data_IF_673672155598
#
_entry.id   IF_673672155598
#
_cell.length_a   1.000
_cell.length_b   1.000
_cell.length_c   1.000
_cell.angle_alpha   90.00
_cell.angle_beta   90.00
_cell.angle_gamma   90.00
#
_symmetry.space_group_name_H-M   'P 1'
#
loop_
_entity.id
_entity.type
_entity.pdbx_description
1 polymer ?
#
# COMPACT_ATOMS: atom_id res chain seq x y z
N UNK A 1 -24.85 10.57 -26.85
CA UNK A 1 -24.49 9.12 -26.22
C UNK A 1 -25.36 8.33 -26.27
N UNK A 2 -24.88 6.79 -26.86
CA UNK A 2 -25.53 5.95 -27.22
C UNK A 2 -26.01 5.45 -25.88
N UNK A 3 -27.28 4.59 -26.22
CA UNK A 3 -27.76 3.97 -24.78
C UNK A 3 -26.50 2.55 -24.57
N UNK A 4 -25.76 2.05 -25.07
CA UNK A 4 -25.18 1.27 -25.22
C UNK A 4 -24.27 1.26 -23.71
N UNK A 5 -23.43 2.55 -24.14
CA UNK A 5 -22.03 2.81 -23.06
C UNK A 5 -22.78 3.10 -22.16
N UNK A 6 -23.98 3.70 -21.35
CA UNK A 6 -25.20 3.77 -20.82
C UNK A 6 -24.96 2.11 -19.54
N UNK A 7 -25.64 1.58 -20.52
CA UNK A 7 -25.87 -0.09 -19.93
C UNK A 7 -24.43 -0.74 -19.88
N UNK A 8 -23.14 -0.61 -20.58
CA UNK A 8 -22.18 -1.05 -20.13
C UNK A 8 -21.88 -0.65 -19.06
N UNK A 9 -21.79 0.71 -18.83
CA UNK A 9 -21.54 1.16 -17.39
C UNK A 9 -22.17 0.54 -15.86
N UNK A 10 -23.30 0.27 -16.24
CA UNK A 10 -24.20 -0.15 -15.02
C UNK A 10 -23.67 -1.48 -14.92
N UNK A 11 -23.63 -2.73 -16.39
CA UNK A 11 -23.40 -3.59 -16.07
C UNK A 11 -21.91 -4.08 -15.40
N UNK A 12 -21.11 -3.92 -16.37
CA UNK A 12 -19.55 -3.60 -15.67
C UNK A 12 -19.54 -3.28 -14.22
N UNK A 13 -19.64 -2.18 -13.70
CA UNK A 13 -20.15 -1.73 -12.76
C UNK A 13 -20.92 -2.68 -11.76
N UNK A 14 -22.27 -3.42 -11.86
CA UNK A 14 -21.99 -4.07 -11.11
C UNK A 14 -21.57 -5.35 -10.52
N UNK A 15 -20.98 -5.97 -11.96
CA UNK A 15 -20.18 -6.89 -11.45
C UNK A 15 -19.07 -6.80 -11.28
N UNK A 16 -18.47 -5.63 -11.14
CA UNK A 16 -17.35 -5.12 -10.31
C UNK A 16 -17.41 -5.17 -8.64
N UNK A 17 -18.39 -5.08 -8.19
CA UNK A 17 -19.27 -4.66 -6.80
C UNK A 17 -18.19 -5.45 -5.93
N UNK A 18 -18.47 -6.72 -6.12
CA UNK A 18 -17.75 -7.42 -5.34
C UNK A 18 -15.74 -7.31 -5.43
N UNK A 19 -15.49 -6.90 -5.82
CA UNK A 19 -13.86 -6.72 -6.12
C UNK A 19 -13.39 -5.41 -5.59
N UNK A 20 -14.16 -4.77 -5.80
CA UNK A 20 -14.42 -3.30 -5.26
C UNK A 20 -14.65 -3.18 -3.50
N UNK A 21 -15.57 -4.04 -3.18
CA UNK A 21 -15.85 -4.27 -1.63
C UNK A 21 -14.55 -4.52 -1.05
N UNK A 22 -14.07 -5.57 -1.27
CA UNK A 22 -12.92 -6.18 -0.93
C UNK A 22 -11.49 -5.08 -0.99
N UNK A 23 -11.24 -4.14 -2.29
CA UNK A 23 -10.63 -3.39 -1.87
C UNK A 23 -10.84 -2.11 -0.77
N UNK A 24 -11.88 -1.68 -0.70
CA UNK A 24 -12.39 -1.07 -0.14
C UNK A 24 -12.22 -1.57 1.54
N UNK A 25 -12.31 -2.71 1.98
CA UNK A 25 -12.44 -3.18 3.13
C UNK A 25 -10.48 -3.31 4.01
N UNK A 26 -9.90 -3.70 2.61
CA UNK A 26 -8.12 -3.73 2.46
C UNK A 26 -7.73 -2.46 2.87
N UNK A 27 -8.39 -1.41 1.91
CA UNK A 27 -8.21 0.37 2.24
C UNK A 27 -7.95 0.76 3.80
N UNK A 28 -9.71 0.36 3.84
CA UNK A 28 -9.96 0.64 5.53
C UNK A 28 -9.08 -0.14 6.82
N UNK A 29 -8.41 -1.75 6.56
CA UNK A 29 -7.30 -2.30 7.10
C UNK A 29 -6.28 -1.10 7.13
N UNK A 30 -5.66 -0.64 5.68
CA UNK A 30 -4.34 -0.31 6.00
C UNK A 30 -4.92 1.69 7.02
N UNK A 31 -5.82 2.06 6.28
CA UNK A 31 -6.26 3.20 6.96
C UNK A 31 -5.73 3.18 8.59
N UNK A 32 -6.64 1.91 9.30
CA UNK A 32 -6.63 1.72 10.77
C UNK A 32 -5.01 1.21 11.38
N UNK A 33 -4.75 0.56 10.84
CA UNK A 33 -2.86 0.51 10.73
C UNK A 33 -2.08 1.57 10.83
N UNK A 34 -2.10 2.13 10.04
CA UNK A 34 -1.74 3.51 9.39
C UNK A 34 -1.62 4.80 10.62
N UNK A 35 -2.81 5.00 10.68
CA UNK A 35 -3.64 6.12 11.94
C UNK A 35 -3.21 5.48 13.34
N UNK A 36 -2.86 4.11 13.12
CA UNK A 36 -2.98 3.32 14.61
C UNK A 36 -3.79 3.85 15.05
N UNK A 37 -5.30 3.42 14.77
CA UNK A 37 -6.53 3.23 15.58
C UNK A 37 -6.80 2.38 16.53
N UNK A 38 -6.65 2.33 17.45
CA UNK A 38 -6.70 1.28 18.81
C UNK A 38 -5.28 0.47 18.85
N UNK A 39 -4.33 1.23 18.76
CA UNK A 39 -3.01 0.59 18.74
C UNK A 39 -2.96 -0.66 18.10
N UNK A 40 -3.23 -0.54 16.95
CA UNK A 40 -3.04 -2.08 16.03
C UNK A 40 -1.55 -1.89 15.83
N UNK A 41 -0.86 -0.39 15.20
CA UNK A 41 0.54 -0.49 14.25
C UNK A 41 1.33 -1.37 15.35
N UNK A 42 1.59 -1.03 16.48
CA UNK A 42 2.66 -1.70 16.90
C UNK A 42 2.73 -3.56 17.38
N UNK A 43 0.89 -3.83 17.62
CA UNK A 43 0.99 -5.09 17.84
C UNK A 43 1.24 -6.16 16.17
N UNK A 44 1.06 -5.67 14.98
CA UNK A 44 0.90 -6.14 13.93
C UNK A 44 2.58 -5.80 12.85
N UNK A 45 3.41 -4.64 13.31
CA UNK A 45 4.64 -4.60 12.98
C UNK A 45 5.58 -4.25 14.33
N UNK A 46 6.44 -5.63 15.02
CA UNK A 46 6.86 -5.66 15.86
C UNK A 46 8.35 -4.97 15.35
N UNK A 47 8.89 -4.45 16.37
CA UNK A 47 9.78 -3.87 16.37
C UNK A 47 11.51 -4.81 15.69
N UNK A 48 12.31 -4.27 15.17
CA UNK A 48 13.81 -5.10 14.86
C UNK A 48 14.03 -5.32 16.38
N UNK A 49 14.91 -6.63 16.63
CA UNK A 49 15.40 -6.99 17.73
C UNK A 49 17.24 -6.33 17.91
N UNK A 50 16.91 -5.73 18.69
CA UNK A 50 18.38 -5.38 19.38
C UNK A 50 19.13 -6.44 19.70
N UNK A 51 20.40 -7.04 20.04
CA UNK A 51 21.21 -7.39 21.03
C UNK A 51 21.79 -6.91 21.57
N UNK A 52 21.88 -7.36 22.69
CA UNK A 52 22.17 -6.59 23.86
C UNK A 52 23.99 -6.88 24.05
N UNK A 53 24.92 -6.30 23.73
CA UNK A 53 26.21 -5.65 22.85
C UNK A 53 26.98 -5.89 24.23
N UNK A 54 26.65 -5.48 25.71
CA UNK A 54 27.40 -5.85 26.87
C UNK A 54 28.00 -7.45 26.85
N UNK A 55 26.82 -8.42 26.57
CA UNK A 55 27.60 -9.83 26.93
C UNK A 55 28.70 -10.14 25.58
N UNK A 56 28.89 -9.59 24.48
CA UNK A 56 29.37 -10.06 23.68
C UNK A 56 30.72 -8.55 23.50
N UNK A 57 31.08 -7.94 24.54
CA UNK A 57 32.02 -6.79 24.17
C UNK A 57 33.69 -7.06 25.18
N UNK A 58 33.20 -8.38 25.23
CA UNK A 58 33.82 -9.30 26.64
C UNK A 58 34.89 -9.87 25.05
N UNK A 59 34.46 -9.97 24.14
CA UNK A 59 35.14 -11.15 23.18
C UNK A 59 35.68 -10.52 21.63
N UNK A 60 35.03 -9.47 20.98
CA UNK A 60 35.93 -8.25 20.56
C UNK A 60 35.44 -7.23 19.84
N UNK A 61 36.60 -6.20 20.66
CA UNK A 61 35.57 -4.61 20.01
C UNK A 61 35.31 -4.45 18.75
N UNK A 62 34.13 -4.00 18.57
CA UNK A 62 34.38 -2.82 17.47
C UNK A 62 34.54 -4.05 15.89
N UNK A 63 33.84 -4.91 15.86
CA UNK A 63 33.41 -4.99 14.55
C UNK A 63 32.40 -5.99 13.84
N UNK A 64 31.59 -5.21 13.16
CA UNK A 64 30.59 -5.84 12.76
C UNK A 64 31.10 -7.20 11.93
N UNK A 65 30.47 -8.18 11.57
CA UNK A 65 30.90 -9.66 11.53
C UNK A 65 31.00 -9.21 9.76
N UNK A 66 31.79 -8.54 9.41
CA UNK A 66 32.39 -8.77 7.72
C UNK A 66 32.05 -9.82 7.11
N UNK A 67 32.20 -10.93 7.61
CA UNK A 67 32.27 -12.58 7.12
C UNK A 67 31.30 -13.02 7.57
N UNK A 68 30.01 -12.54 7.29
CA UNK A 68 28.92 -13.02 7.58
C UNK A 68 28.23 -14.48 6.52
N UNK A 69 28.13 -15.86 7.25
CA UNK A 69 28.10 -17.07 6.28
C UNK A 69 26.42 -17.00 6.59
N UNK A 70 25.90 -16.30 5.31
CA UNK A 70 24.35 -16.61 4.85
C UNK A 70 23.95 -17.94 5.26
N UNK A 71 24.54 -18.40 4.51
CA UNK A 71 24.09 -20.00 3.66
C UNK A 71 24.02 -20.83 5.15
N UNK A 72 24.60 -20.45 5.88
CA UNK A 72 24.77 -20.89 7.19
C UNK A 72 22.99 -20.60 8.47
N UNK A 73 23.10 -19.75 7.70
CA UNK A 73 21.88 -18.74 8.72
C UNK A 73 20.57 -19.14 7.26
N UNK A 74 20.72 -19.56 6.68
CA UNK A 74 19.54 -19.64 5.84
C UNK A 74 19.08 -21.73 6.79
N UNK A 75 20.31 -22.11 6.40
CA UNK A 75 20.22 -23.65 7.41
C UNK A 75 19.44 -23.98 8.62
N UNK A 76 19.72 -22.43 9.23
CA UNK A 76 19.46 -22.74 10.80
C UNK A 76 17.82 -21.80 10.83
N UNK A 77 17.57 -20.99 9.77
CA UNK A 77 15.64 -20.84 9.42
C UNK A 77 15.56 -22.02 8.97
N UNK A 78 15.87 -22.92 7.95
CA UNK A 78 14.87 -23.42 7.36
C UNK A 78 14.72 -25.14 8.62
N UNK A 79 15.70 -25.07 9.29
CA UNK A 79 15.20 -26.25 10.46
C UNK A 79 14.23 -25.75 11.63
N UNK A 80 14.36 -24.25 11.74
CA UNK A 80 13.43 -23.34 12.74
C UNK A 80 12.40 -23.43 12.04
N UNK A 81 11.48 -23.50 11.22
CA UNK A 81 10.47 -23.33 10.59
C UNK A 81 10.01 -24.19 9.57
N UNK A 82 9.32 -25.19 10.42
CA UNK A 82 8.87 -26.67 9.13
C UNK A 82 8.31 -25.96 7.44
N UNK A 83 8.83 -26.58 6.69
CA UNK A 83 8.32 -26.09 5.22
C UNK A 83 9.05 -24.88 5.03
N UNK A 84 10.02 -24.15 5.78
CA UNK A 84 10.22 -22.66 5.29
C UNK A 84 11.28 -22.55 3.99
N UNK A 85 10.55 -21.89 2.92
CA UNK A 85 11.35 -21.90 1.47
C UNK A 85 11.91 -20.29 2.11
N UNK A 86 13.37 -20.11 2.39
CA UNK A 86 13.74 -18.73 2.59
C UNK A 86 13.80 -18.22 1.30
N UNK A 87 13.47 -16.62 1.12
CA UNK A 87 13.13 -15.92 -0.38
C UNK A 87 14.11 -14.75 0.04
N UNK A 88 14.26 -14.10 1.05
CA UNK A 88 14.81 -12.61 1.61
C UNK A 88 15.65 -13.11 2.85
N UNK A 89 17.09 -12.83 2.68
CA UNK A 89 18.09 -12.18 3.77
C UNK A 89 17.93 -10.81 3.90
N UNK A 90 18.22 -10.62 4.92
CA UNK A 90 18.05 -9.12 5.70
C UNK A 90 19.59 -8.87 6.23
N UNK A 91 20.59 -8.28 6.25
CA UNK A 91 21.42 -8.03 6.91
C UNK A 91 21.17 -7.45 8.18
N UNK A 92 22.36 -7.40 9.06
CA UNK A 92 22.48 -6.44 9.88
C UNK A 92 22.57 -5.29 9.96
N UNK A 93 22.27 -3.96 10.25
CA UNK A 93 22.34 -2.45 9.79
C UNK A 93 23.71 -2.14 10.69
N UNK A 94 23.76 -2.10 11.84
CA UNK A 94 24.55 -2.24 12.86
C UNK A 94 25.34 -3.36 13.34
N UNK A 95 26.21 -3.17 14.63
CA UNK A 95 26.48 -4.24 15.35
C UNK A 95 25.86 -4.51 16.66
N UNK A 96 24.11 -3.66 16.77
CA UNK A 96 23.62 -4.13 17.48
C UNK A 96 22.11 -5.25 16.66
N UNK A 97 22.38 -5.47 15.30
CA UNK A 97 21.09 -5.45 14.91
C UNK A 97 21.45 -7.19 14.90
N UNK A 98 20.14 -8.07 14.69
CA UNK A 98 20.18 -9.38 14.18
C UNK A 98 20.47 -9.45 12.36
N UNK A 99 20.78 -10.59 12.14
CA UNK A 99 20.42 -10.94 10.48
C UNK A 99 19.04 -11.59 10.46
N UNK A 100 18.38 -11.39 10.07
CA UNK A 100 17.22 -12.18 10.21
C UNK A 100 16.73 -12.59 8.47
N UNK A 101 16.08 -13.99 8.25
CA UNK A 101 15.55 -14.20 7.34
C UNK A 101 14.03 -14.32 6.96
N UNK A 102 13.60 -14.41 6.20
CA UNK A 102 12.23 -14.39 5.65
C UNK A 102 11.73 -14.89 4.40
N UNK A 103 10.24 -15.87 4.62
CA UNK A 103 9.95 -16.98 3.31
C UNK A 103 8.42 -17.09 3.60
N UNK A 104 8.25 -18.20 2.94
CA UNK A 104 7.13 -18.82 3.16
C UNK A 104 7.20 -20.55 3.69
N UNK A 105 5.99 -20.48 4.06
CA UNK A 105 6.08 -21.89 4.97
C UNK A 105 4.72 -22.35 4.42
N UNK A 106 4.15 -23.72 4.85
CA UNK A 106 2.49 -23.94 4.81
C UNK A 106 1.65 -22.77 4.87
N UNK A 107 1.74 -22.17 5.58
CA UNK A 107 0.37 -21.28 5.89
C UNK A 107 0.36 -20.45 4.18
N UNK A 108 -1.32 -20.46 3.73
CA UNK A 108 -1.13 -19.95 2.88
C UNK A 108 -1.79 -18.57 2.78
N UNK A 109 -1.90 -17.83 1.98
CA UNK A 109 -2.26 -15.83 1.46
C UNK A 109 -1.17 -15.04 2.36
N UNK A 110 -0.62 -15.68 3.30
CA UNK A 110 0.21 -14.65 4.25
C UNK A 110 1.46 -13.41 3.53
N UNK A 111 2.36 -12.77 4.29
CA UNK A 111 3.48 -12.36 3.16
C UNK A 111 4.31 -13.25 3.68
N UNK A 112 5.64 -12.91 2.76
CA UNK A 112 7.16 -13.75 3.64
C UNK A 112 7.33 -12.88 5.10
N UNK A 113 6.93 -11.97 5.40
CA UNK A 113 7.54 -11.54 6.78
C UNK A 113 6.49 -11.97 7.71
N UNK A 114 5.52 -13.05 7.14
CA UNK A 114 5.07 -13.63 8.61
C UNK A 114 5.72 -14.83 9.33
N UNK A 115 6.66 -14.95 8.44
CA UNK A 115 7.96 -15.81 9.14
C UNK A 115 9.28 -15.02 9.16
N UNK A 116 9.48 -15.09 10.28
CA UNK A 116 11.00 -14.28 10.58
C UNK A 116 12.03 -15.40 11.13
N UNK A 117 12.94 -15.37 10.83
CA UNK A 117 14.05 -16.25 11.86
C UNK A 117 14.63 -15.30 12.13
N UNK A 118 15.15 -14.36 13.40
CA UNK A 118 16.18 -13.34 13.93
C UNK A 118 17.21 -14.07 13.97
N UNK A 119 18.43 -13.98 13.65
CA UNK A 119 19.67 -14.83 14.02
C UNK A 119 20.50 -13.66 14.37
N UNK A 120 21.56 -14.41 15.61
CA UNK A 120 22.77 -13.09 15.95
C UNK A 120 23.85 -13.69 14.85
N UNK A 121 24.13 -12.88 14.29
CA UNK A 121 25.24 -12.34 13.49
C UNK A 121 26.77 -12.98 14.10
N UNK A 122 27.34 -12.74 15.29
CA UNK A 122 28.50 -13.39 15.75
C UNK A 122 28.46 -14.60 16.26
N UNK A 123 27.26 -15.55 16.43
CA UNK A 123 27.29 -16.74 17.38
C UNK A 123 26.70 -17.78 16.49
N UNK A 124 25.53 -17.40 15.57
CA UNK A 124 24.33 -17.70 15.03
C UNK A 124 23.70 -18.47 15.55
N UNK A 125 23.38 -17.64 17.02
CA UNK A 125 21.99 -18.27 17.63
C UNK A 125 20.78 -17.53 17.18
N UNK A 126 19.59 -18.49 17.16
CA UNK A 126 17.99 -18.02 16.54
C UNK A 126 17.63 -16.78 18.48
N UNK A 127 17.87 -15.67 18.18
CA UNK A 127 17.31 -15.17 19.05
C UNK A 127 15.91 -14.48 19.07
N UNK A 128 14.75 -15.08 18.14
CA UNK A 128 13.87 -14.69 18.30
C UNK A 128 13.21 -15.62 16.87
N UNK A 129 11.78 -16.45 16.62
CA UNK A 129 11.32 -16.98 15.51
C UNK A 129 9.62 -16.20 15.88
N UNK A 130 9.31 -15.96 14.60
CA UNK A 130 8.14 -14.87 14.11
C UNK A 130 7.64 -16.48 13.16
N UNK A 131 6.85 -16.81 13.38
CA UNK A 131 5.63 -17.60 12.60
C UNK A 131 4.25 -17.80 11.93
N UNK A 132 3.93 -17.74 10.79
CA UNK A 132 2.65 -17.53 10.67
C UNK A 132 2.06 -19.05 11.36
N UNK A 133 2.30 -19.75 11.34
CA UNK A 133 1.21 -20.73 12.45
C UNK A 133 0.99 -21.01 13.61
N UNK A 134 2.05 -19.92 14.61
CA UNK A 134 1.51 -19.39 15.66
C UNK A 134 1.65 -18.07 16.20
N UNK A 135 1.20 -16.76 14.44
CA UNK A 135 0.82 -15.67 14.89
C UNK A 135 -0.70 -15.07 15.71
N UNK A 136 -0.97 -14.25 16.05
CA UNK A 136 -2.11 -13.98 16.68
C UNK A 136 -2.86 -13.17 14.89
N UNK A 137 -4.48 -13.26 15.57
CA UNK A 137 -5.44 -13.20 14.29
C UNK A 137 -5.46 -11.72 13.78
N UNK A 138 -4.91 -11.11 14.39
CA UNK A 138 -4.78 -9.53 14.32
C UNK A 138 -2.99 -8.97 13.33
N UNK A 139 -2.35 -10.08 13.63
CA UNK A 139 -1.10 -10.12 12.64
C UNK A 139 -1.09 -11.16 11.57
N UNK A 140 -1.62 -11.88 11.36
CA UNK A 140 -2.55 -12.89 10.43
C UNK A 140 -2.94 -12.01 9.42
N UNK A 141 -4.31 -11.24 10.12
CA UNK A 141 -4.77 -10.62 8.99
C UNK A 141 -4.25 -9.55 7.92
N UNK A 142 -3.50 -8.48 9.23
CA UNK A 142 -2.14 -7.99 8.09
C UNK A 142 -1.52 -8.71 7.11
N UNK A 143 -1.33 -9.87 7.99
CA UNK A 143 -0.05 -10.73 6.73
C UNK A 143 -1.05 -11.02 5.80
N UNK A 144 -2.02 -10.88 5.87
CA UNK A 144 -3.30 -11.31 4.10
C UNK A 144 -3.55 -10.18 3.57
N UNK A 145 -3.30 -8.82 4.28
CA UNK A 145 -3.79 -7.60 3.47
C UNK A 145 -3.01 -7.58 2.10
N UNK A 146 -1.49 -7.76 1.91
CA UNK A 146 -0.99 -7.49 0.90
C UNK A 146 -1.30 -8.01 -0.05
N UNK A 147 -1.00 -9.59 -0.22
CA UNK A 147 -1.68 -10.75 -0.92
C UNK A 147 -2.94 -10.51 -1.30
N UNK A 148 -3.68 -10.18 -0.98
CA UNK A 148 -5.04 -9.60 -1.31
C UNK A 148 -5.34 -8.41 -2.19
N UNK A 149 -4.74 -7.50 -1.31
CA UNK A 149 -4.28 -5.83 -2.29
C UNK A 149 -3.82 -6.39 -3.41
N UNK A 150 -2.65 -6.72 -3.64
CA UNK A 150 -2.11 -6.88 -4.69
C UNK A 150 -2.22 -7.97 -6.03
N UNK A 151 -2.86 -8.50 -5.41
CA UNK A 151 -3.00 -9.89 -5.93
C UNK A 151 -2.28 -11.04 -6.66
N UNK A 152 -1.31 -11.10 -5.37
CA UNK A 152 -0.52 -11.80 -5.77
C UNK A 152 -0.05 -13.29 -5.58
N UNK A 153 -1.12 -13.40 -4.63
CA UNK A 153 -1.20 -14.92 -3.81
C UNK A 153 -1.40 -16.15 -4.96
N UNK A 154 -2.22 -15.76 -6.10
CA UNK A 154 -2.10 -17.28 -7.09
C UNK A 154 -0.89 -17.07 -8.47
N UNK A 155 0.13 -16.10 -8.34
CA UNK A 155 1.04 -16.31 -8.92
C UNK A 155 0.91 -15.06 -10.16
N UNK A 156 0.80 -15.50 -11.39
CA UNK A 156 0.63 -14.56 -12.22
C UNK A 156 -0.93 -14.59 -12.69
N UNK A 157 -1.49 -15.66 -12.35
CA UNK A 157 -3.04 -15.49 -12.81
C UNK A 157 -3.76 -14.78 -12.20
N UNK A 158 -3.62 -14.37 -10.66
CA UNK A 158 -4.21 -13.36 -9.60
C UNK A 158 -3.35 -11.77 -9.97
N UNK A 159 -2.53 -11.81 -10.23
CA UNK A 159 -2.06 -10.40 -10.82
C UNK A 159 -2.66 -10.08 -11.68
N UNK A 160 -2.84 -10.42 -12.76
CA UNK A 160 -3.84 -10.26 -14.33
C UNK A 160 -4.64 -10.15 -14.34
N UNK A 161 -5.30 -10.88 -13.33
CA UNK A 161 -7.20 -10.45 -13.10
C UNK A 161 -7.74 -9.34 -12.12
N UNK A 162 -6.38 -8.99 -11.11
CA UNK A 162 -6.22 -7.82 -10.31
C UNK A 162 -5.78 -6.48 -11.52
N UNK A 163 -4.97 -6.61 -12.17
CA UNK A 163 -5.21 -5.77 -13.29
C UNK A 163 -5.88 -5.20 -14.47
N UNK A 164 -6.62 -6.63 -14.31
CA UNK A 164 -7.93 -6.40 -15.04
C UNK A 164 -9.04 -5.29 -14.74
N UNK A 165 -9.49 -6.26 -13.55
CA UNK A 165 -10.40 -5.59 -12.51
C UNK A 165 -10.13 -3.91 -12.49
N UNK A 166 -8.35 -3.68 -11.90
CA UNK A 166 -8.22 -2.21 -11.71
C UNK A 166 -8.39 -1.53 -12.97
N UNK A 167 -8.10 -2.14 -14.05
CA UNK A 167 -8.24 -1.16 -15.31
C UNK A 167 -9.74 -0.60 -15.34
N UNK A 168 -10.46 -2.21 -15.53
CA UNK A 168 -12.03 -1.86 -15.01
C UNK A 168 -12.24 -0.64 -14.53
N UNK A 169 -12.43 -0.63 -13.00
CA UNK A 169 -12.29 0.22 -11.97
C UNK A 169 -12.04 2.07 -12.86
N UNK A 170 -10.90 1.96 -13.07
CA UNK A 170 -10.24 3.08 -14.27
C UNK A 170 -10.68 3.42 -14.70
N UNK A 171 -11.81 3.03 -15.73
CA UNK A 171 -12.67 3.07 -16.61
C UNK A 171 -13.83 3.73 -15.99
N UNK A 172 -14.61 3.02 -15.26
CA UNK A 172 -16.01 3.21 -14.43
C UNK A 172 -15.38 4.61 -13.90
N UNK A 173 -14.22 4.83 -13.61
CA UNK A 173 -14.37 6.24 -12.75
C UNK A 173 -14.80 7.67 -13.89
N UNK A 174 -13.76 7.47 -14.79
CA UNK A 174 -13.86 8.16 -15.74
C UNK A 174 -15.68 8.35 -16.93
N UNK A 175 -15.46 7.04 -17.19
CA UNK A 175 -16.92 6.95 -17.82
C UNK A 175 -18.38 7.67 -16.95
N UNK A 176 -18.14 7.47 -16.12
CA UNK A 176 -19.21 8.22 -15.16
C UNK A 176 -19.30 8.86 -14.96
N UNK A 177 -17.64 10.02 -14.52
CA UNK A 177 -17.53 11.23 -14.89
C UNK A 177 -18.52 11.68 -16.05
N UNK A 178 -17.99 11.01 -17.08
CA UNK A 178 -18.21 11.50 -18.59
C UNK A 178 -19.75 11.45 -18.46
N UNK A 179 -20.46 10.32 -17.85
CA UNK A 179 -21.67 10.38 -18.39
C UNK A 179 -22.80 11.63 -17.26
N UNK A 180 -21.74 11.70 -16.40
CA UNK A 180 -22.29 12.88 -15.24
C UNK A 180 -22.34 14.29 -15.68
N UNK A 181 -21.58 14.87 -16.66
CA UNK A 181 -21.23 16.06 -17.26
C UNK A 181 -22.15 15.94 -18.57
N UNK A 182 -22.29 15.21 -19.24
CA UNK A 182 -23.21 15.07 -20.63
C UNK A 182 -24.67 15.02 -20.30
N UNK A 183 -25.09 14.74 -18.73
CA UNK A 183 -26.53 14.65 -18.50
C UNK A 183 -27.09 15.95 -18.15
N UNK A 184 -27.97 16.37 -18.93
CA UNK A 184 -28.87 17.61 -18.60
C UNK A 184 -29.11 17.41 -17.56
N UNK A 185 -29.34 17.96 -16.59
CA UNK A 185 -29.47 17.82 -14.97
C UNK A 185 -30.86 17.50 -14.90
N UNK A 186 -31.96 17.47 -14.53
CA UNK A 186 -33.18 17.49 -13.81
C UNK A 186 -33.33 17.72 -12.18
N UNK A 187 -31.88 18.41 -12.19
CA UNK A 187 -32.18 18.33 -10.41
C UNK A 187 -32.64 20.78 -10.39
N UNK A 188 -33.88 20.00 -8.98
CA UNK A 188 -33.63 21.63 -8.68
C UNK A 188 -32.47 22.51 -8.45
N UNK A 189 -32.46 23.63 -9.15
CA UNK A 189 -31.15 24.52 -8.96
C UNK A 189 -30.70 24.68 -7.36
N UNK A 190 -29.55 23.89 -7.00
CA UNK A 190 -29.19 24.55 -5.89
C UNK A 190 -28.66 25.81 -5.74
N UNK A 191 -28.82 25.99 -4.55
CA UNK A 191 -29.10 27.38 -4.33
C UNK A 191 -27.35 28.21 -4.25
N UNK A 192 -27.04 28.84 -4.75
CA UNK A 192 -25.75 29.75 -4.86
C UNK A 192 -25.45 29.52 -3.25
N UNK A 193 -25.54 29.76 -2.10
CA UNK A 193 -24.83 29.07 -0.92
C UNK A 193 -24.77 27.53 -1.23
N UNK A 194 -25.27 26.70 -1.30
CA UNK A 194 -25.20 25.19 -1.30
C UNK A 194 -24.16 24.94 -2.54
N UNK A 195 -23.73 25.95 -3.35
CA UNK A 195 -22.69 24.91 -4.36
C UNK A 195 -21.16 26.16 -3.43
N UNK A 196 -21.56 27.03 -2.93
CA UNK A 196 -20.30 27.77 -2.56
C UNK A 196 -19.42 26.74 -1.52
N UNK A 197 -20.43 26.33 -0.54
CA UNK A 197 -20.16 25.76 0.56
C UNK A 197 -19.66 24.36 0.00
N UNK A 198 -20.43 23.43 -1.18
CA UNK A 198 -19.70 22.27 -0.83
C UNK A 198 -18.00 22.79 -1.49
N UNK A 199 -18.22 23.84 -2.65
CA UNK A 199 -16.84 23.68 -3.58
C UNK A 199 -16.05 24.15 -2.51
N UNK A 200 -16.23 24.84 -1.47
CA UNK A 200 -15.22 25.09 -0.25
C UNK A 200 -15.03 24.20 1.00
N UNK A 201 -15.69 22.77 0.88
CA UNK A 201 -15.35 21.74 1.69
C UNK A 201 -14.16 20.89 0.79
N UNK A 202 -14.76 21.15 -0.87
CA UNK A 202 -13.82 20.14 -1.60
C UNK A 202 -12.22 20.59 -1.62
N UNK A 203 -12.44 22.17 -1.79
CA UNK A 203 -10.90 22.79 -1.81
C UNK A 203 -10.31 22.75 -0.54
N UNK A 204 -10.78 22.47 0.59
CA UNK A 204 -10.19 22.28 2.05
C UNK A 204 -9.75 20.70 2.22
N UNK A 205 -10.72 20.04 1.16
CA UNK A 205 -10.07 18.43 1.55
C UNK A 205 -8.84 18.68 0.75
N UNK A 206 -8.99 18.76 -0.39
CA UNK A 206 -7.81 18.90 -1.19
C UNK A 206 -6.40 19.67 -1.00
N UNK A 207 -6.52 20.89 -0.41
CA UNK A 207 -5.21 21.43 0.56
C UNK A 207 -4.81 20.85 1.89
N UNK A 208 -6.05 20.20 2.28
CA UNK A 208 -5.68 19.43 3.51
C UNK A 208 -4.63 18.15 3.04
N UNK A 209 -5.15 17.67 1.85
CA UNK A 209 -4.49 16.58 1.39
C UNK A 209 -3.16 16.47 0.71
N UNK A 210 -3.19 18.12 -0.25
CA UNK A 210 -1.95 18.62 -0.53
C UNK A 210 -0.73 18.66 0.43
N UNK A 211 -1.32 19.15 1.46
CA UNK A 211 -0.50 19.51 2.54
C UNK A 211 0.43 18.43 2.99
N UNK A 212 -0.28 17.18 3.76
CA UNK A 212 0.28 16.05 4.27
C UNK A 212 1.03 15.37 3.45
N UNK A 213 1.11 15.66 2.19
CA UNK A 213 1.84 15.02 0.84
C UNK A 213 2.83 15.92 0.58
N UNK A 214 2.68 17.44 0.76
CA UNK A 214 4.35 17.98 0.53
C UNK A 214 4.76 17.80 2.20
N UNK A 215 4.48 17.76 3.06
CA UNK A 215 4.89 17.39 4.08
C UNK A 215 5.43 16.22 4.57
N UNK A 216 5.03 15.18 4.23
CA UNK A 216 5.08 13.42 4.18
C UNK A 216 6.44 13.79 3.22
N UNK A 217 6.88 14.34 2.04
CA UNK A 217 8.58 14.59 1.09
C UNK A 217 9.19 15.72 1.56
N UNK A 218 8.91 16.37 2.23
CA UNK A 218 10.01 17.28 3.29
C UNK A 218 10.72 16.04 4.65
N UNK A 219 9.26 15.97 5.45
CA UNK A 219 9.91 15.11 6.63
C UNK A 219 10.73 13.88 6.37
N UNK A 220 10.07 13.03 5.06
CA UNK A 220 10.47 11.76 5.20
C UNK A 220 11.75 11.32 4.11
N UNK A 221 11.81 12.04 3.38
CA UNK A 221 13.04 11.98 2.28
C UNK A 221 13.77 13.78 1.81
N UNK A 222 13.47 14.58 2.90
CA UNK A 222 14.21 15.68 3.12
C UNK A 222 14.22 16.42 1.59
N UNK A 223 13.04 16.43 0.80
CA UNK A 223 12.56 16.68 -0.55
C UNK A 223 13.33 18.19 -0.46
N UNK A 224 14.17 18.71 -1.67
CA UNK A 224 14.35 19.72 -1.92
C UNK A 224 13.39 21.31 -2.13
N UNK A 225 13.77 22.33 -2.32
CA UNK A 225 12.40 23.17 -3.10
C UNK A 225 12.31 22.45 -4.52
N UNK A 226 13.20 22.44 -5.25
CA UNK A 226 13.23 22.38 -6.13
C UNK A 226 12.12 20.92 -6.80
N UNK A 227 12.14 20.02 -5.90
CA UNK A 227 11.51 18.50 -6.30
C UNK A 227 10.02 18.93 -5.49
N UNK A 228 9.63 19.73 -4.60
CA UNK A 228 8.40 20.24 -3.95
C UNK A 228 7.72 21.09 -5.37
N UNK A 229 8.68 22.04 -6.38
CA UNK A 229 8.42 22.91 -7.75
C UNK A 229 7.85 22.22 -8.68
N UNK A 230 8.58 21.30 -9.01
CA UNK A 230 8.16 19.88 -9.91
C UNK A 230 7.08 19.22 -9.51
N UNK A 231 7.15 18.12 -8.33
CA UNK A 231 5.76 17.88 -7.86
C UNK A 231 4.35 18.58 -8.28
N UNK A 232 4.11 19.77 -7.79
CA UNK A 232 3.57 21.04 -7.96
C UNK A 232 2.97 21.71 -9.35
N UNK A 233 3.98 21.66 -10.41
CA UNK A 233 3.99 21.64 -11.59
C UNK A 233 2.99 20.46 -12.46
N UNK A 234 3.97 18.87 -12.07
CA UNK A 234 3.30 18.14 -12.22
C UNK A 234 2.04 18.03 -12.49
N UNK A 235 1.03 18.30 -10.96
CA UNK A 235 -0.29 18.38 -10.28
C UNK A 235 -0.79 19.34 -11.33
N UNK A 236 0.05 20.29 -11.37
CA UNK A 236 -1.35 21.61 -12.22
C UNK A 236 -1.24 21.21 -13.29
N UNK A 237 -0.36 20.34 -14.48
CA UNK A 237 -0.26 19.72 -15.54
C UNK A 237 -1.42 19.19 -15.87
N UNK A 238 -1.56 18.01 -14.92
CA UNK A 238 -2.51 17.16 -15.06
C UNK A 238 -4.03 17.30 -14.74
N UNK A 239 -3.81 18.65 -13.83
CA UNK A 239 -5.25 18.65 -13.60
C UNK A 239 -6.08 19.74 -14.52
N UNK A 240 -5.10 20.49 -15.64
CA UNK A 240 -5.15 21.42 -16.95
C UNK A 240 -5.71 20.47 -17.44
N UNK A 241 -5.00 19.23 -18.25
CA UNK A 241 -5.55 18.16 -18.65
C UNK A 241 -6.57 17.31 -18.65
N UNK A 242 -6.74 17.02 -16.90
CA UNK A 242 -8.50 16.47 -16.63
C UNK A 242 -9.06 17.63 -17.27
N UNK A 243 -9.21 18.79 -17.03
CA UNK A 243 -10.16 19.71 -17.12
C UNK A 243 -10.31 20.47 -19.04
N UNK A 244 -9.11 19.69 -19.45
CA UNK A 244 -9.27 19.95 -20.79
C UNK A 244 -10.11 18.83 -21.57
N UNK A 245 -9.91 17.96 -21.14
CA UNK A 245 -10.12 16.41 -21.80
C UNK A 245 -11.95 16.37 -21.39
N UNK A 246 -12.12 16.41 -19.91
CA UNK A 246 -13.56 15.93 -19.83
C UNK A 246 -14.35 17.24 -19.02
N UNK A 247 -13.92 18.34 -18.98
CA UNK A 247 -15.05 19.61 -18.83
C UNK A 247 -15.02 20.71 -20.56
N UNK A 248 -13.90 20.78 -20.40
CA UNK A 248 -14.02 21.43 -21.39
C UNK A 248 -14.13 21.28 -23.10
N UNK A 249 -13.61 20.02 -23.40
CA UNK A 249 -14.47 19.26 -24.61
C UNK A 249 -16.13 18.48 -24.49
N UNK A 250 -16.22 18.33 -23.60
CA UNK A 250 -17.35 18.14 -23.43
C UNK A 250 -18.24 18.98 -23.24
N UNK A 251 -18.45 20.03 -22.67
CA UNK A 251 -19.31 21.15 -22.65
C UNK A 251 -19.04 22.12 -23.67
N UNK A 252 -18.20 21.82 -24.57
CA UNK A 252 -17.77 22.34 -26.26
C UNK A 252 -18.93 21.45 -27.08
N UNK A 253 -18.58 20.18 -27.11
CA UNK A 253 -19.82 19.28 -27.79
C UNK A 253 -21.39 19.39 -27.18
N UNK A 254 -21.28 19.86 -26.35
CA UNK A 254 -22.82 19.96 -25.49
C UNK A 254 -23.25 21.33 -26.31
N UNK A 255 -22.82 22.21 -26.61
CA UNK A 255 -22.96 24.02 -26.74
C UNK A 255 -23.20 23.56 -28.11
N UNK A 256 -22.61 22.79 -29.32
CA UNK A 256 -23.28 22.70 -30.79
C UNK A 256 -24.34 21.77 -31.02
N UNK A 257 -24.63 21.00 -30.06
CA UNK A 257 -25.57 20.13 -30.28
C UNK A 257 -27.09 20.46 -29.54
#
# INVERSE_FOLDING_TARGET
>A
MNKLSRSLHRLVGLWTIPFIFLIVIINSWYFAERANIAGIKPMVNPKHIKLDILNYQNEKKSLFPFDIDYDKAVKIAEKAIPHLKVKNIFPAIDSTETIYVMGYSNVPLVRQRANRVYINPYNYKIEHIQSAAKSSTIMWINDIVDPLHFGYWGGITTKVLWFIFGLIISILILSGVYISLKRKPRLKQKSRIEKIFLNGINTLVICCLFYFMLKRLQTRYEATVLAHCVVFVFWMLLFALLYYVLVFNIRKTRNHN
#
